data_IF_746575709300
#
_entry.id   IF_746575709300
#
_cell.length_a   1.000
_cell.length_b   1.000
_cell.length_c   1.000
_cell.angle_alpha   90.00
_cell.angle_beta   90.00
_cell.angle_gamma   90.00
#
_symmetry.space_group_name_H-M   'P 1'
#
loop_
_entity.id
_entity.type
_entity.pdbx_description
1 polymer ?
#
# COMPACT_ATOMS: atom_id res chain seq x y z
N UNK A 1 5.67 23.61 8.81
CA UNK A 1 6.90 24.08 8.28
C UNK A 1 7.40 22.86 7.65
N UNK A 2 7.82 22.73 6.72
CA UNK A 2 7.68 21.74 5.61
C UNK A 2 9.21 21.90 5.71
N UNK A 3 9.88 20.32 6.14
CA UNK A 3 11.75 20.02 6.01
C UNK A 3 11.38 19.48 4.22
N UNK A 4 12.99 20.25 4.35
CA UNK A 4 13.39 19.42 2.96
C UNK A 4 14.80 18.64 3.44
N UNK A 5 14.78 17.73 2.75
CA UNK A 5 15.60 16.56 2.92
C UNK A 5 16.63 16.06 1.80
N UNK A 6 17.92 16.04 1.77
CA UNK A 6 19.04 16.11 0.65
C UNK A 6 19.28 14.53 0.54
N UNK A 7 20.54 14.43 0.47
CA UNK A 7 20.71 12.87 0.05
C UNK A 7 20.94 12.33 1.09
N UNK A 8 21.66 12.83 2.25
CA UNK A 8 21.35 12.24 3.64
C UNK A 8 20.37 11.06 3.84
N UNK A 9 20.58 9.97 4.66
CA UNK A 9 19.79 9.14 4.54
C UNK A 9 19.24 9.29 6.34
N UNK A 10 18.11 10.19 6.79
CA UNK A 10 17.39 11.16 7.40
C UNK A 10 15.87 11.50 7.01
N UNK A 11 14.91 11.30 8.10
CA UNK A 11 13.89 12.01 8.39
C UNK A 11 13.78 12.94 9.75
N UNK A 12 13.09 14.05 9.28
CA UNK A 12 12.60 14.76 10.29
C UNK A 12 11.55 13.91 11.28
N UNK A 13 11.54 14.49 13.04
CA UNK A 13 10.79 13.55 13.23
C UNK A 13 9.28 13.25 13.16
N UNK A 14 8.36 12.56 13.06
CA UNK A 14 7.25 12.09 12.79
C UNK A 14 6.19 12.74 13.62
N UNK A 15 6.95 13.61 14.88
CA UNK A 15 5.62 15.19 15.29
C UNK A 15 5.32 15.92 14.87
N UNK A 16 6.00 16.02 13.86
CA UNK A 16 5.75 17.88 13.32
C UNK A 16 5.08 17.86 11.62
N UNK A 17 4.04 16.91 12.26
CA UNK A 17 3.32 16.86 10.47
C UNK A 17 2.55 17.86 10.24
N UNK A 18 1.58 18.49 8.88
CA UNK A 18 1.47 19.60 8.62
C UNK A 18 -0.48 18.51 8.78
N UNK A 19 -1.57 19.10 8.80
CA UNK A 19 -2.67 18.61 9.02
C UNK A 19 -3.08 17.81 8.41
N UNK A 20 -2.46 17.55 7.26
CA UNK A 20 -2.50 16.66 6.30
C UNK A 20 -2.02 15.04 5.99
N UNK A 21 -0.42 15.22 7.30
CA UNK A 21 0.18 14.25 7.20
C UNK A 21 1.33 14.49 6.54
N UNK A 22 1.90 15.68 5.73
CA UNK A 22 2.87 16.03 5.05
C UNK A 22 3.81 16.74 6.32
N UNK A 23 5.01 15.37 5.76
CA UNK A 23 6.30 15.83 6.66
C UNK A 23 7.15 16.48 6.26
N UNK A 24 7.88 15.79 5.20
CA UNK A 24 8.67 16.74 4.55
C UNK A 24 8.81 16.03 3.08
N UNK A 25 9.89 16.94 2.11
CA UNK A 25 9.65 16.98 0.70
C UNK A 25 11.23 16.32 0.39
N UNK A 26 11.85 16.21 -1.02
CA UNK A 26 12.91 15.47 -1.33
C UNK A 26 13.50 14.32 -0.97
N UNK A 27 15.31 14.15 -1.12
CA UNK A 27 15.35 12.95 -1.09
C UNK A 27 15.80 12.23 -2.48
N UNK A 28 15.56 11.01 -2.20
CA UNK A 28 15.73 9.91 -3.42
C UNK A 28 14.71 8.92 -3.08
N UNK A 29 14.04 7.34 -3.81
CA UNK A 29 13.46 6.53 -3.78
C UNK A 29 14.35 5.11 -3.27
N UNK A 30 15.96 5.63 -3.47
CA UNK A 30 16.42 4.48 -2.68
C UNK A 30 16.22 3.28 -1.70
N UNK A 31 16.17 1.91 -1.97
CA UNK A 31 15.67 0.93 -1.01
C UNK A 31 16.04 0.79 0.29
N UNK A 32 17.28 2.05 0.76
CA UNK A 32 17.36 2.19 1.73
C UNK A 32 16.85 3.58 2.54
N UNK A 33 15.84 4.57 2.09
CA UNK A 33 15.60 5.73 2.02
C UNK A 33 14.05 5.07 2.65
N UNK A 34 13.32 3.92 1.46
CA UNK A 34 11.98 3.84 1.87
C UNK A 34 12.00 2.71 2.79
N UNK A 35 13.05 1.92 3.10
CA UNK A 35 13.07 1.08 4.36
C UNK A 35 13.11 2.12 5.70
N UNK A 36 13.96 3.18 5.67
CA UNK A 36 13.84 3.68 6.70
C UNK A 36 12.52 4.55 6.89
N UNK A 37 11.52 5.19 6.25
CA UNK A 37 10.55 5.72 5.83
C UNK A 37 9.87 4.52 6.40
N UNK A 38 9.27 3.52 5.69
CA UNK A 38 8.30 2.64 6.07
C UNK A 38 8.40 2.41 7.61
N UNK A 39 9.70 1.38 8.35
CA UNK A 39 9.91 1.58 9.45
C UNK A 39 9.87 2.78 10.87
N UNK A 40 9.73 3.90 10.22
CA UNK A 40 9.08 5.16 11.06
C UNK A 40 7.56 5.60 10.78
N UNK A 41 6.90 4.76 9.82
CA UNK A 41 5.55 5.15 9.64
C UNK A 41 5.54 5.96 8.36
N UNK A 42 6.19 6.53 8.00
CA UNK A 42 6.58 7.19 6.77
C UNK A 42 6.40 6.94 5.44
N UNK A 43 5.46 7.25 4.60
CA UNK A 43 5.09 6.54 2.90
C UNK A 43 5.84 7.67 2.31
N UNK A 44 6.33 7.26 0.97
CA UNK A 44 6.06 8.33 -0.50
C UNK A 44 5.23 8.60 -0.99
N UNK A 45 4.91 10.08 -1.41
CA UNK A 45 3.53 10.37 -2.30
C UNK A 45 4.15 11.21 -3.11
N UNK A 46 4.00 10.99 -4.67
CA UNK A 46 4.35 11.83 -5.15
C UNK A 46 3.19 12.78 -5.93
N UNK A 47 2.81 14.22 -5.82
CA UNK A 47 1.69 15.41 -6.24
C UNK A 47 2.42 15.41 -7.97
N UNK A 48 1.40 15.33 -8.55
CA UNK A 48 1.99 15.29 -9.79
C UNK A 48 1.53 16.73 -10.31
N UNK A 49 1.05 17.47 -9.51
CA UNK A 49 0.93 19.25 -9.79
C UNK A 49 1.86 20.36 -10.16
N UNK A 50 3.20 19.99 -9.27
CA UNK A 50 3.61 20.80 -9.41
C UNK A 50 5.15 20.67 -8.79
N UNK A 51 5.72 19.45 -8.37
CA UNK A 51 6.75 18.87 -7.74
C UNK A 51 7.16 17.56 -8.15
N UNK A 52 8.48 17.76 -8.94
CA UNK A 52 8.80 16.43 -9.48
C UNK A 52 9.96 15.48 -8.18
N UNK A 53 9.68 16.11 -7.44
CA UNK A 53 10.60 15.52 -5.99
C UNK A 53 9.46 14.69 -5.00
N UNK A 54 9.72 13.59 -4.28
CA UNK A 54 9.20 13.10 -3.72
C UNK A 54 8.41 13.55 -2.26
N UNK A 55 6.89 13.68 -1.91
CA UNK A 55 6.71 14.13 -0.54
C UNK A 55 6.44 12.83 0.19
N UNK A 56 6.61 13.16 1.57
CA UNK A 56 6.89 11.95 2.53
C UNK A 56 5.85 12.41 3.37
N UNK A 57 4.60 11.56 4.03
CA UNK A 57 3.43 11.30 4.60
C UNK A 57 3.80 11.22 6.16
N UNK A 58 3.51 11.12 6.82
CA UNK A 58 3.01 10.09 7.96
C UNK A 58 1.79 11.15 9.02
N UNK A 59 0.67 10.65 8.36
CA UNK A 59 -0.58 11.19 9.13
C UNK A 59 -0.37 10.37 10.74
N UNK A 60 -0.50 11.24 11.87
CA UNK A 60 -1.08 10.78 13.24
C UNK A 60 -2.01 10.12 13.04
N UNK A 61 -3.26 9.90 12.62
CA UNK A 61 -4.16 8.87 12.63
C UNK A 61 -4.36 7.77 11.14
N UNK A 62 -3.91 6.62 11.67
CA UNK A 62 -3.76 5.52 10.59
C UNK A 62 -4.78 4.79 9.77
N UNK A 63 -4.73 4.73 9.06
CA UNK A 63 -6.27 3.78 8.70
C UNK A 63 -5.68 2.68 8.20
N UNK A 64 -6.04 1.50 8.98
CA UNK A 64 -5.14 0.30 9.20
C UNK A 64 -6.73 -0.92 8.97
N UNK A 65 -6.28 -2.18 8.62
CA UNK A 65 -7.03 -3.43 8.44
C UNK A 65 -6.62 -4.36 8.97
N UNK A 66 -7.15 -4.84 10.45
CA UNK A 66 -6.22 -6.24 10.92
C UNK A 66 -7.06 -7.08 10.28
N UNK A 67 -5.93 -8.01 10.16
CA UNK A 67 -5.95 -9.41 9.44
C UNK A 67 -7.45 -10.33 10.24
N UNK A 68 -7.41 -10.29 11.00
CA UNK A 68 -8.66 -10.99 11.86
C UNK A 68 -10.23 -10.38 12.10
N UNK A 69 -9.80 -8.94 11.26
CA UNK A 69 -11.27 -8.29 11.67
C UNK A 69 -11.61 -7.98 10.35
N UNK A 70 -11.59 -8.22 8.77
CA UNK A 70 -11.61 -8.14 7.50
C UNK A 70 -13.32 -8.44 7.36
N UNK A 71 -13.40 -7.21 7.13
CA UNK A 71 -15.21 -7.58 6.69
C UNK A 71 -15.18 -8.64 5.30
N UNK A 72 -16.04 -9.57 5.50
CA UNK A 72 -16.30 -9.93 4.12
C UNK A 72 -17.94 -10.62 4.14
N UNK A 73 -18.50 -9.70 3.25
CA UNK A 73 -19.77 -9.73 3.27
C UNK A 73 -20.19 -10.89 2.64
N UNK A 74 -21.39 -11.22 2.75
CA UNK A 74 -22.07 -12.39 1.72
C UNK A 74 -21.83 -12.84 0.61
N UNK A 75 -21.94 -11.53 -0.06
CA UNK A 75 -22.32 -11.31 -1.50
C UNK A 75 -20.65 -11.95 -2.29
N UNK A 76 -19.53 -11.68 -1.26
CA UNK A 76 -18.33 -11.69 -1.51
C UNK A 76 -17.68 -13.67 -1.34
N UNK A 77 -18.52 -14.03 0.00
CA UNK A 77 -17.88 -15.26 0.44
C UNK A 77 -18.79 -15.96 -1.09
N UNK A 78 -19.75 -15.52 -1.35
CA UNK A 78 -20.24 -16.18 -2.90
C UNK A 78 -19.92 -16.45 -4.30
N UNK A 79 -19.19 -15.09 -4.25
CA UNK A 79 -18.53 -14.99 -5.22
C UNK A 79 -16.72 -15.49 -5.06
N UNK A 80 -16.34 -16.02 -3.93
CA UNK A 80 -15.15 -16.38 -3.98
C UNK A 80 -15.28 -17.90 -3.63
N UNK A 81 -16.69 -18.48 -3.29
CA UNK A 81 -16.88 -19.67 -3.58
C UNK A 81 -17.49 -20.54 -4.79
N UNK A 82 -17.58 -19.62 -6.20
CA UNK A 82 -17.54 -19.75 -7.19
C UNK A 82 -16.60 -20.35 -7.79
N UNK A 83 -14.82 -20.29 -7.66
CA UNK A 83 -13.87 -20.84 -8.05
C UNK A 83 -13.77 -20.40 -9.50
N UNK A 84 -14.42 -18.83 -9.48
CA UNK A 84 -14.13 -18.40 -11.00
C UNK A 84 -12.68 -17.63 -11.45
N UNK A 85 -12.26 -17.48 -9.49
CA UNK A 85 -10.81 -16.52 -9.91
C UNK A 85 -9.81 -17.61 -8.85
N UNK A 86 -8.73 -17.48 -9.83
CA UNK A 86 -7.50 -17.86 -8.92
C UNK A 86 -6.27 -16.25 -8.65
N UNK A 87 -5.92 -17.14 -7.25
CA UNK A 87 -5.46 -15.86 -7.00
C UNK A 87 -3.48 -16.28 -6.10
N UNK A 88 -2.62 -15.53 -6.35
CA UNK A 88 -1.14 -16.08 -6.62
C UNK A 88 -0.47 -14.86 -5.33
N UNK A 89 0.37 -14.85 -4.92
CA UNK A 89 1.34 -14.04 -3.94
C UNK A 89 2.77 -13.94 -5.32
N UNK A 90 2.98 -12.71 -5.71
CA UNK A 90 4.72 -12.50 -5.92
C UNK A 90 4.93 -13.04 -7.12
N UNK A 91 3.66 -13.62 -7.89
CA UNK A 91 3.90 -14.11 -9.23
C UNK A 91 4.21 -13.30 -10.64
N UNK A 92 3.56 -12.40 -10.76
CA UNK A 92 3.20 -11.29 -11.43
C UNK A 92 2.93 -9.85 -11.13
N UNK A 93 4.85 -9.65 -10.14
CA UNK A 93 4.14 -8.49 -9.40
C UNK A 93 4.42 -6.97 -10.61
N UNK A 94 5.32 -7.08 -11.73
CA UNK A 94 4.98 -6.52 -12.79
C UNK A 94 3.86 -5.83 -13.50
N UNK A 95 2.76 -6.91 -13.51
CA UNK A 95 1.51 -6.98 -14.40
C UNK A 95 0.52 -5.86 -12.87
N UNK A 96 1.05 -6.17 -11.61
CA UNK A 96 0.22 -5.49 -10.73
C UNK A 96 0.31 -4.17 -10.72
N UNK A 97 1.78 -3.72 -10.65
CA UNK A 97 2.44 -2.42 -10.65
C UNK A 97 1.97 -1.28 -11.84
N UNK A 98 1.98 -2.36 -12.78
CA UNK A 98 1.42 -1.33 -14.58
C UNK A 98 0.10 -1.25 -14.26
N UNK A 99 -0.74 -2.41 -13.74
CA UNK A 99 -2.24 -2.77 -13.47
C UNK A 99 -2.93 -1.28 -12.77
N UNK A 100 -2.24 -0.89 -11.14
CA UNK A 100 -2.46 0.04 -10.69
C UNK A 100 -1.92 1.17 -11.24
N UNK A 101 -0.81 1.51 -12.08
CA UNK A 101 -0.63 2.97 -12.57
C UNK A 101 -1.37 3.15 -13.99
N UNK A 102 -1.84 2.36 -14.84
CA UNK A 102 -3.08 2.82 -15.57
C UNK A 102 -4.50 2.81 -14.92
N UNK A 103 -4.86 2.57 -13.64
CA UNK A 103 -5.85 2.53 -13.28
C UNK A 103 -5.89 4.00 -12.70
N UNK A 104 -4.89 4.22 -12.26
CA UNK A 104 -4.86 6.02 -11.83
C UNK A 104 -4.89 6.63 -12.66
N UNK A 105 -4.10 6.37 -14.29
CA UNK A 105 -4.21 7.68 -15.47
C UNK A 105 -5.63 7.46 -16.32
N UNK A 106 -6.65 6.93 -15.17
CA UNK A 106 -7.78 7.21 -16.02
C UNK A 106 -9.05 8.38 -15.83
N UNK A 107 -8.58 8.67 -14.50
CA UNK A 107 -9.02 10.14 -14.17
C UNK A 107 -8.10 11.27 -14.60
N UNK A 108 -7.98 11.53 -15.82
CA UNK A 108 -7.23 12.57 -16.50
C UNK A 108 -7.04 14.09 -15.49
N UNK A 109 -7.57 13.97 -14.57
CA UNK A 109 -7.76 15.39 -14.01
C UNK A 109 -6.63 15.76 -12.94
N UNK A 110 -6.31 14.36 -12.21
CA UNK A 110 -5.42 14.12 -11.09
C UNK A 110 -3.93 13.70 -11.45
N UNK A 111 -3.48 13.30 -12.93
CA UNK A 111 -2.25 12.52 -13.01
C UNK A 111 -2.07 11.40 -11.97
N UNK A 112 -1.51 10.60 -12.49
CA UNK A 112 -1.05 9.06 -12.04
C UNK A 112 0.08 9.18 -10.79
N UNK A 113 0.21 8.93 -9.43
CA UNK A 113 1.38 9.27 -8.38
C UNK A 113 2.19 8.24 -8.28
N UNK A 114 1.35 7.06 -9.22
CA UNK A 114 2.63 5.97 -9.64
C UNK A 114 3.73 6.06 -11.20
N UNK A 115 4.38 6.94 -10.90
CA UNK A 115 5.37 7.59 -12.28
C UNK A 115 5.81 6.51 -12.52
N UNK A 116 6.92 6.43 -13.17
CA UNK A 116 7.75 5.59 -13.77
C UNK A 116 8.75 5.34 -12.78
N UNK A 117 9.75 6.29 -11.82
CA UNK A 117 10.48 6.38 -10.46
C UNK A 117 9.84 5.56 -9.63
N UNK A 118 8.70 5.80 -9.31
CA UNK A 118 8.41 5.37 -8.16
C UNK A 118 8.56 3.14 -8.67
N UNK A 119 7.35 3.24 -9.86
CA UNK A 119 7.27 1.64 -10.12
C UNK A 119 8.59 1.21 -10.01
N UNK A 120 9.67 1.83 -10.56
CA UNK A 120 11.18 1.38 -10.53
C UNK A 120 11.73 0.76 -9.26
N UNK A 121 11.49 2.29 -8.45
CA UNK A 121 11.45 1.75 -6.70
C UNK A 121 11.39 0.70 -5.96
N UNK A 122 9.29 0.37 -6.22
CA UNK A 122 8.78 -0.68 -5.99
C UNK A 122 9.71 -2.39 -6.33
N UNK A 123 9.58 -2.50 -8.06
CA UNK A 123 10.13 -3.28 -8.29
C UNK A 123 11.70 -3.93 -7.34
N UNK A 124 12.58 -3.02 -7.41
CA UNK A 124 13.85 -2.83 -6.89
C UNK A 124 13.74 -3.61 -5.36
N UNK A 125 12.78 -3.13 -4.52
CA UNK A 125 12.33 -3.56 -3.59
C UNK A 125 11.84 -4.81 -3.19
N UNK A 126 11.21 -5.13 -4.66
CA UNK A 126 10.24 -6.44 -4.95
C UNK A 126 11.72 -7.44 -5.52
N UNK A 127 12.45 -7.21 -5.99
CA UNK A 127 13.84 -8.17 -6.36
C UNK A 127 14.72 -8.11 -5.09
N UNK A 128 14.54 -7.63 -4.25
CA UNK A 128 15.34 -7.40 -2.49
C UNK A 128 14.04 -8.76 -2.18
N UNK A 129 12.51 -8.83 -2.05
CA UNK A 129 11.74 -9.65 -1.35
C UNK A 129 11.09 -8.74 -0.05
N UNK A 130 11.36 -7.22 0.27
CA UNK A 130 10.92 -6.54 1.07
C UNK A 130 9.20 -5.76 0.19
N UNK A 131 9.04 -5.89 -0.89
CA UNK A 131 7.89 -5.67 -1.82
C UNK A 131 6.79 -7.22 -2.46
N UNK A 132 5.55 -6.89 -1.54
CA UNK A 132 5.10 -8.41 -2.61
C UNK A 132 4.05 -7.46 -3.27
N UNK A 133 3.20 -8.49 -4.10
CA UNK A 133 1.93 -8.81 -4.67
C UNK A 133 0.91 -10.33 -4.55
N UNK A 134 -0.23 -9.65 -4.76
CA UNK A 134 -1.40 -10.37 -4.81
C UNK A 134 -1.98 -10.53 -6.44
N UNK A 135 -2.67 -11.17 -6.86
CA UNK A 135 -2.56 -11.23 -8.12
C UNK A 135 -4.24 -12.09 -8.31
N UNK A 136 -5.05 -11.41 -9.25
CA UNK A 136 -6.45 -11.70 -9.35
C UNK A 136 -6.02 -12.23 -10.59
N UNK A 137 -6.33 -13.46 -11.37
CA UNK A 137 -6.70 -14.07 -12.30
C UNK A 137 -8.40 -14.78 -12.88
N UNK A 138 -8.33 -14.60 -13.75
CA UNK A 138 -9.49 -15.16 -14.82
C UNK A 138 -9.28 -15.56 -15.65
N UNK A 139 -8.79 -17.00 -15.79
CA UNK A 139 -7.90 -18.16 -16.50
C UNK A 139 -6.55 -17.41 -16.54
N UNK A 140 -5.95 -17.53 -17.73
CA UNK A 140 -4.49 -17.00 -17.72
C UNK A 140 -4.60 -15.18 -18.21
N UNK A 141 -5.49 -14.40 -17.61
CA UNK A 141 -5.82 -13.01 -17.44
C UNK A 141 -5.62 -12.63 -15.73
N UNK A 142 -4.98 -11.84 -16.03
CA UNK A 142 -4.37 -10.93 -14.52
C UNK A 142 -5.31 -10.06 -14.69
N UNK A 143 -6.57 -9.80 -13.77
CA UNK A 143 -8.36 -9.06 -13.49
C UNK A 143 -7.63 -8.05 -12.53
N UNK A 144 -7.08 -8.14 -11.64
CA UNK A 144 -6.87 -7.05 -10.47
C UNK A 144 -6.16 -7.69 -9.46
N UNK A 145 -5.41 -6.95 -8.35
CA UNK A 145 -3.97 -7.03 -7.64
C UNK A 145 -4.23 -6.03 -6.82
N UNK A 146 -3.11 -6.26 -6.23
CA UNK A 146 -2.90 -5.16 -5.42
C UNK A 146 -1.21 -5.93 -4.33
N UNK A 147 -0.12 -4.51 -4.04
CA UNK A 147 0.80 -4.48 -4.32
C UNK A 147 1.32 -3.51 -2.90
N UNK A 148 2.21 -3.64 -2.19
CA UNK A 148 2.83 -3.29 -0.83
C UNK A 148 4.11 -3.48 -0.55
N UNK A 149 4.76 -3.14 0.70
CA UNK A 149 6.31 -3.42 1.38
C UNK A 149 5.30 -4.25 2.64
N UNK A 150 6.72 -5.04 2.81
CA UNK A 150 6.37 -5.83 4.23
C UNK A 150 7.44 -5.24 4.93
N UNK A 151 6.86 -5.25 6.18
CA UNK A 151 8.17 -4.46 7.26
C UNK A 151 7.79 -5.85 8.69
N UNK A 152 8.49 -6.74 8.57
CA UNK A 152 8.40 -7.24 9.88
C UNK A 152 7.29 -8.17 9.54
N UNK A 153 6.16 -8.12 10.41
CA UNK A 153 4.62 -9.02 10.00
C UNK A 153 3.31 -8.15 9.86
N UNK A 154 3.99 -6.82 9.02
CA UNK A 154 2.93 -5.68 8.78
C UNK A 154 3.22 -5.84 7.11
N UNK A 155 1.93 -5.38 6.51
CA UNK A 155 2.13 -4.96 5.08
C UNK A 155 1.59 -3.85 4.91
N UNK A 156 2.38 -2.72 4.10
CA UNK A 156 2.15 -1.37 3.71
C UNK A 156 1.28 -1.47 2.48
N UNK A 157 0.33 -1.56 2.19
CA UNK A 157 -0.60 -1.59 1.00
C UNK A 157 -0.42 -0.16 0.22
N UNK A 158 0.75 -0.26 -0.71
CA UNK A 158 0.55 1.23 -1.34
C UNK A 158 -0.33 1.28 -2.46
N UNK A 159 -0.71 -0.19 -3.41
CA UNK A 159 -2.08 0.61 -4.27
C UNK A 159 -2.68 -0.26 -4.90
N UNK A 160 -4.11 -0.65 -5.08
CA UNK A 160 -4.47 -1.95 -6.09
C UNK A 160 -5.33 -1.69 -7.17
N UNK A 161 -5.58 -2.26 -8.01
CA UNK A 161 -6.45 -2.26 -9.33
C UNK A 161 -7.92 -3.16 -9.52
N UNK A 162 -8.42 -3.06 -10.55
CA UNK A 162 -9.81 -4.07 -10.69
C UNK A 162 -10.54 -3.90 -11.93
N UNK A 163 -9.69 -4.38 -13.09
CA UNK A 163 -10.69 -4.84 -14.03
C UNK A 163 -11.68 -5.67 -14.56
N UNK A 164 -12.35 -5.91 -13.56
CA UNK A 164 -13.57 -6.78 -13.64
C UNK A 164 -14.17 -6.36 -12.26
N UNK A 165 -15.53 -6.15 -11.35
CA UNK A 165 -16.09 -5.77 -10.21
C UNK A 165 -15.19 -7.25 -9.36
N UNK A 166 -15.29 -6.16 -8.23
CA UNK A 166 -14.95 -7.20 -6.99
C UNK A 166 -13.33 -7.53 -6.74
N UNK A 167 -12.47 -7.16 -7.73
CA UNK A 167 -11.25 -8.18 -8.29
C UNK A 167 -10.19 -7.64 -6.97
N UNK A 168 -10.14 -6.28 -6.42
CA UNK A 168 -9.05 -6.01 -5.74
C UNK A 168 -9.64 -6.36 -4.40
N UNK A 169 -11.17 -6.36 -3.65
CA UNK A 169 -11.60 -7.18 -2.88
C UNK A 169 -11.06 -8.69 -2.48
N UNK A 170 -10.80 -8.93 -3.89
CA UNK A 170 -10.74 -10.63 -3.91
C UNK A 170 -9.15 -10.43 -3.10
N UNK A 171 -8.74 -9.76 -3.99
CA UNK A 171 -6.88 -9.55 -3.24
C UNK A 171 -6.31 -9.25 -1.97
N UNK A 172 -7.48 -8.18 -1.87
CA UNK A 172 -7.13 -8.17 -0.33
C UNK A 172 -7.47 -9.39 1.13
N UNK A 173 -8.99 -9.63 0.69
CA UNK A 173 -9.36 -10.75 1.59
C UNK A 173 -8.50 -11.91 1.18
N UNK A 174 -7.71 -12.46 0.50
CA UNK A 174 -7.02 -13.45 0.55
C UNK A 174 -5.30 -12.95 1.09
N UNK A 175 -4.83 -11.74 0.91
CA UNK A 175 -4.17 -11.14 1.55
C UNK A 175 -4.47 -11.24 2.99
N UNK A 176 -5.21 -10.89 3.33
CA UNK A 176 -5.65 -10.68 5.17
C UNK A 176 -5.79 -11.89 5.66
N UNK A 177 -6.29 -13.37 4.72
CA UNK A 177 -6.55 -14.56 5.38
C UNK A 177 -4.91 -15.01 5.43
N UNK A 178 -3.80 -14.94 3.95
CA UNK A 178 -2.91 -15.36 4.41
C UNK A 178 -1.88 -14.37 5.30
N UNK A 179 -1.86 -13.47 5.91
CA UNK A 179 -1.47 -12.70 6.64
C UNK A 179 -1.72 -13.68 8.35
N UNK A 180 -3.35 -13.88 8.39
CA UNK A 180 -3.84 -14.35 9.61
C UNK A 180 -3.51 -15.65 9.99
N UNK A 181 -2.98 -16.34 8.82
CA UNK A 181 -2.53 -17.70 8.95
C UNK A 181 -0.97 -18.07 8.88
N UNK A 182 -0.16 -16.64 8.21
CA UNK A 182 1.38 -16.49 8.81
C UNK A 182 1.66 -15.87 10.07
N UNK A 183 0.50 -15.41 11.31
CA UNK A 183 0.87 -14.17 12.16
C UNK A 183 1.32 -13.09 11.85
N UNK A 184 0.10 -12.27 10.61
CA UNK A 184 0.36 -11.06 10.09
C UNK A 184 0.10 -10.21 11.47
N UNK A 185 0.38 -8.83 11.64
CA UNK A 185 -0.32 -8.24 12.17
C UNK A 185 -1.55 -7.08 11.80
N UNK A 186 -1.07 -6.66 10.87
CA UNK A 186 -1.61 -5.39 10.20
C UNK A 186 -1.59 -4.88 8.35
N UNK A 187 -2.66 -4.87 7.84
CA UNK A 187 -2.34 -4.32 6.93
C UNK A 187 -2.51 -2.69 6.83
N UNK A 188 -1.56 -1.74 6.62
CA UNK A 188 -1.54 -0.24 6.38
C UNK A 188 -2.20 -0.07 5.58
N UNK A 189 -3.65 0.55 5.16
CA UNK A 189 -4.40 1.77 4.15
C UNK A 189 -3.33 2.69 4.01
N UNK A 190 -2.92 3.20 4.58
CA UNK A 190 -2.59 4.99 4.85
C UNK A 190 -3.93 5.29 5.29
N UNK A 191 -4.80 5.66 4.52
CA UNK A 191 -5.85 6.60 4.57
C UNK A 191 -7.31 6.05 4.12
N UNK A 192 -8.25 6.79 5.00
CA UNK A 192 -9.57 6.41 4.94
C UNK A 192 -10.15 6.64 3.02
N UNK A 193 -10.83 5.05 2.54
CA UNK A 193 -11.75 4.95 1.41
C UNK A 193 -12.70 4.16 1.61
N UNK A 194 -13.77 4.76 1.29
CA UNK A 194 -15.40 3.93 1.41
C UNK A 194 -15.08 2.81 1.06
N UNK A 195 -14.18 2.13 0.35
CA UNK A 195 -13.70 0.89 -0.15
C UNK A 195 -13.25 0.21 1.26
N UNK A 196 -12.23 0.76 1.34
CA UNK A 196 -11.32 0.08 2.81
C UNK A 196 -12.13 -0.20 4.05
N UNK A 197 -13.44 1.04 4.03
CA UNK A 197 -13.44 1.27 5.28
C UNK A 197 -15.25 0.19 5.48
N UNK A 198 -15.88 -0.05 3.90
CA UNK A 198 -16.31 -1.57 3.79
C UNK A 198 -15.76 -2.95 4.21
N UNK A 199 -14.37 -2.77 4.37
CA UNK A 199 -13.51 -4.03 4.52
C UNK A 199 -13.41 -4.34 5.76
N UNK A 200 -13.74 -3.68 7.15
CA UNK A 200 -13.22 -3.92 8.09
C UNK A 200 -11.90 -2.63 8.35
N UNK A 201 -11.70 -1.69 7.60
CA UNK A 201 -10.68 -0.49 7.83
C UNK A 201 -10.84 0.60 9.34
N UNK A 202 -10.35 0.80 10.38
CA UNK A 202 -10.61 1.72 11.28
C UNK A 202 -8.89 2.30 11.35
N UNK A 203 -9.24 3.69 12.26
CA UNK A 203 -8.18 4.38 12.62
C UNK A 203 -7.62 4.26 13.74
N UNK A 204 -6.09 4.20 13.65
CA UNK A 204 -5.24 4.26 14.81
C UNK A 204 -4.54 5.18 15.31
N UNK A 205 -4.21 5.31 16.26
CA UNK A 205 -2.92 6.69 16.45
C UNK A 205 -1.53 6.09 15.90
N UNK A 206 -0.84 7.14 15.69
CA UNK A 206 0.55 6.69 15.20
C UNK A 206 1.42 6.16 15.98
N UNK A 207 0.85 6.07 17.77
CA UNK A 207 1.47 5.87 18.52
C UNK A 207 1.54 4.22 18.48
N UNK A 208 0.04 3.90 18.56
CA UNK A 208 -0.95 2.53 18.23
C UNK A 208 0.10 1.88 16.93
N UNK A 209 -0.23 2.65 15.99
CA UNK A 209 0.71 2.17 14.98
C UNK A 209 1.96 1.25 15.04
N UNK A 210 3.35 2.31 15.58
CA UNK A 210 4.66 1.96 15.56
C UNK A 210 4.65 1.29 17.05
N UNK A 211 3.57 1.20 18.14
CA UNK A 211 3.51 0.32 18.87
C UNK A 211 3.46 -1.57 18.00
N UNK A 212 2.42 -1.78 16.92
CA UNK A 212 2.80 -2.95 16.46
C UNK A 212 3.61 -2.61 15.59
N UNK A 213 3.91 -2.12 14.53
CA UNK A 213 5.23 -2.36 13.79
C UNK A 213 6.26 -2.50 14.24
N UNK A 214 6.45 -2.22 15.51
CA UNK A 214 8.27 -2.27 16.11
C UNK A 214 8.27 -3.71 16.75
N UNK A 215 6.86 -4.44 17.21
CA UNK A 215 6.71 -5.43 17.91
C UNK A 215 6.36 -6.90 16.59
N UNK A 216 5.98 -6.28 15.27
CA UNK A 216 5.72 -7.43 14.36
C UNK A 216 6.91 -8.03 13.65
#
# INVERSE_FOLDING_TARGET
MIYRIGKELVFPMPVNVEPDGLLCVGGDLSVDRLLLAYSNGIFPWFSFRDCDEPLWYCPQQRFVIFPDEIHVSHSMRTLMNKETYDVSIGECFDGVIQGCSEAQGRDKKEGAWLGTEMMEAYKELHRQNLAQSVEVWQGDRLVGGLYGVTIGRCFIGESMFSLVPNASKIALIFLADFMREHGGKMIDCQLETPHLKSMGGKFISYEEYMKILRNA
#
